data_IF_694126641534
#
_entry.id   IF_694126641534
#
_cell.length_a   1.000
_cell.length_b   1.000
_cell.length_c   1.000
_cell.angle_alpha   90.00
_cell.angle_beta   90.00
_cell.angle_gamma   90.00
#
_symmetry.space_group_name_H-M   'P 1'
#
loop_
_entity.id
_entity.type
_entity.pdbx_description
1 polymer ?
#
# COMPACT_ATOMS: atom_id res chain seq x y z
N UNK A 1 25.09 13.96 -35.51
CA UNK A 1 24.68 12.69 -35.10
C UNK A 1 25.48 11.70 -35.83
N UNK A 2 26.49 11.74 -35.75
CA UNK A 2 27.55 10.44 -36.99
C UNK A 2 26.81 8.92 -37.05
N UNK A 3 26.87 8.52 -38.32
CA UNK A 3 26.97 7.09 -38.77
C UNK A 3 27.28 5.90 -38.21
N UNK A 4 27.43 6.05 -37.00
CA UNK A 4 28.83 5.21 -36.31
C UNK A 4 27.71 4.38 -35.22
N UNK A 5 26.80 4.96 -34.76
CA UNK A 5 26.01 4.39 -33.78
C UNK A 5 24.95 3.79 -33.74
N UNK A 6 24.86 3.29 -35.37
CA UNK A 6 23.69 2.44 -35.62
C UNK A 6 23.95 1.11 -35.57
N UNK A 7 24.77 1.12 -35.69
CA UNK A 7 25.68 -0.61 -35.90
C UNK A 7 25.73 -1.78 -34.57
N UNK A 8 25.48 -0.85 -33.69
CA UNK A 8 25.60 -1.93 -32.50
C UNK A 8 24.46 -2.51 -31.55
N UNK A 9 23.16 -2.60 -32.31
CA UNK A 9 22.15 -3.34 -31.81
C UNK A 9 21.24 -4.34 -32.72
N UNK A 10 21.43 -5.42 -32.73
CA UNK A 10 20.46 -6.18 -34.02
C UNK A 10 19.45 -5.89 -33.49
N UNK A 11 18.39 -5.89 -34.67
CA UNK A 11 16.83 -5.96 -34.85
C UNK A 11 16.25 -6.91 -33.85
N UNK A 12 15.52 -6.74 -32.86
CA UNK A 12 14.93 -7.85 -32.39
C UNK A 12 13.84 -8.06 -32.51
N UNK A 13 13.22 -7.38 -33.64
CA UNK A 13 11.62 -7.36 -34.26
C UNK A 13 11.67 -8.49 -35.73
N UNK A 14 11.28 -9.76 -35.87
CA UNK A 14 10.90 -10.48 -36.86
C UNK A 14 9.01 -10.57 -36.59
N UNK A 15 8.48 -9.97 -37.60
CA UNK A 15 7.23 -10.08 -37.65
C UNK A 15 6.74 -11.60 -37.82
N UNK A 16 5.72 -11.93 -36.85
CA UNK A 16 5.48 -13.28 -36.61
C UNK A 16 4.13 -13.43 -38.13
N UNK A 17 4.59 -13.88 -39.10
CA UNK A 17 3.61 -14.09 -40.36
C UNK A 17 2.81 -15.16 -39.85
N UNK A 18 1.75 -15.26 -38.81
CA UNK A 18 0.61 -15.98 -39.26
C UNK A 18 0.26 -16.57 -40.64
N UNK A 19 0.29 -17.49 -41.05
CA UNK A 19 -0.35 -18.21 -41.94
C UNK A 19 -1.70 -18.64 -41.66
N UNK A 20 -2.72 -18.30 -42.08
CA UNK A 20 -4.59 -18.67 -42.04
C UNK A 20 -4.01 -19.80 -43.29
N UNK A 21 -4.71 -21.09 -42.65
CA UNK A 21 -4.48 -21.84 -43.52
C UNK A 21 -6.22 -21.84 -43.75
N UNK A 22 -7.11 -21.20 -44.77
CA UNK A 22 -8.79 -21.70 -45.27
C UNK A 22 -8.66 -22.85 -45.03
N UNK A 23 -10.12 -23.42 -43.69
CA UNK A 23 -10.19 -24.89 -43.61
C UNK A 23 -11.93 -24.31 -44.37
N UNK A 24 -12.39 -25.10 -45.33
CA UNK A 24 -13.45 -24.86 -45.63
C UNK A 24 -14.78 -25.47 -44.80
N UNK A 25 -15.56 -25.62 -44.49
CA UNK A 25 -16.63 -26.54 -43.90
C UNK A 25 -17.79 -27.18 -44.70
N UNK A 26 -17.55 -28.08 -45.32
CA UNK A 26 -18.18 -29.01 -45.42
C UNK A 26 -19.63 -29.05 -44.94
N UNK A 27 -20.91 -28.99 -45.77
CA UNK A 27 -22.26 -28.78 -44.88
C UNK A 27 -22.37 -30.06 -44.86
N UNK A 28 -22.60 -30.38 -44.20
CA UNK A 28 -23.44 -31.73 -43.68
C UNK A 28 -25.07 -31.51 -43.08
N UNK A 29 -26.12 -31.45 -43.08
CA UNK A 29 -27.10 -31.37 -43.01
C UNK A 29 -27.76 -32.90 -42.31
N UNK A 30 -27.83 -32.53 -41.04
CA UNK A 30 -28.37 -33.38 -39.79
C UNK A 30 -29.90 -33.06 -38.84
N UNK A 31 -30.63 -33.75 -39.53
CA UNK A 31 -31.64 -33.05 -39.05
C UNK A 31 -32.02 -34.11 -37.53
N UNK A 32 -31.62 -33.13 -36.34
CA UNK A 32 -31.81 -33.87 -35.09
C UNK A 32 -33.28 -33.25 -34.43
N UNK A 33 -33.98 -34.71 -34.31
CA UNK A 33 -34.69 -34.50 -33.62
C UNK A 33 -35.21 -34.30 -32.16
N UNK A 34 -35.55 -32.53 -31.76
CA UNK A 34 -35.89 -32.43 -29.87
C UNK A 34 -36.28 -33.34 -28.89
N UNK A 35 -35.59 -34.02 -28.34
CA UNK A 35 -36.26 -34.89 -27.17
C UNK A 35 -35.96 -33.48 -25.94
N UNK A 36 -37.02 -33.04 -25.29
CA UNK A 36 -37.56 -32.41 -24.44
C UNK A 36 -36.82 -33.35 -23.21
N UNK A 37 -35.61 -33.12 -22.43
CA UNK A 37 -35.11 -33.42 -21.63
C UNK A 37 -35.13 -32.86 -20.24
N UNK A 38 -36.60 -32.81 -19.27
CA UNK A 38 -36.34 -31.75 -18.07
C UNK A 38 -35.37 -31.83 -17.58
N UNK A 39 -34.61 -31.58 -17.54
CA UNK A 39 -33.51 -31.52 -16.51
C UNK A 39 -33.49 -31.01 -14.92
N UNK A 40 -33.30 -31.50 -13.45
CA UNK A 40 -33.71 -30.56 -12.29
C UNK A 40 -33.13 -29.38 -12.52
N UNK A 41 -34.01 -28.19 -12.12
CA UNK A 41 -33.65 -26.95 -11.71
C UNK A 41 -32.83 -26.88 -10.26
N UNK A 42 -31.32 -26.94 -10.85
CA UNK A 42 -30.27 -26.54 -9.70
C UNK A 42 -30.67 -25.45 -9.59
N UNK A 43 -31.63 -25.49 -7.92
CA UNK A 43 -32.03 -24.04 -7.57
C UNK A 43 -30.92 -23.73 -7.00
N UNK A 44 -30.29 -22.37 -7.44
CA UNK A 44 -29.54 -21.43 -7.33
C UNK A 44 -29.52 -20.83 -5.93
N UNK A 45 -29.09 -21.24 -4.87
CA UNK A 45 -28.62 -20.72 -3.41
C UNK A 45 -28.22 -19.54 -3.95
N UNK A 46 -28.65 -18.40 -3.84
CA UNK A 46 -28.52 -17.19 -3.73
C UNK A 46 -27.35 -17.29 -2.24
N UNK A 47 -26.10 -16.36 -2.36
CA UNK A 47 -25.20 -16.33 -1.17
C UNK A 47 -26.37 -15.60 -0.43
N UNK A 48 -26.75 -16.12 0.71
CA UNK A 48 -26.89 -14.80 1.70
C UNK A 48 -26.12 -13.44 2.07
N UNK A 49 -26.68 -12.68 1.31
CA UNK A 49 -26.47 -11.14 1.75
C UNK A 49 -25.56 -11.11 2.89
N UNK A 50 -24.35 -10.63 3.26
CA UNK A 50 -23.25 -10.67 4.34
C UNK A 50 -24.52 -9.47 5.09
N UNK A 51 -24.16 -9.44 6.19
CA UNK A 51 -24.64 -8.67 7.30
C UNK A 51 -23.56 -7.43 6.62
N UNK A 52 -24.67 -6.61 6.73
CA UNK A 52 -23.69 -4.74 6.71
C UNK A 52 -22.68 -5.00 7.74
N UNK A 53 -21.97 -3.83 7.08
CA UNK A 53 -21.03 -3.71 8.76
C UNK A 53 -21.24 -2.24 8.92
N UNK A 54 -21.24 -2.80 10.20
CA UNK A 54 -21.36 -1.45 10.81
C UNK A 54 -20.58 0.19 10.47
N UNK A 55 -21.21 0.99 10.14
CA UNK A 55 -20.86 1.78 9.92
C UNK A 55 -19.48 2.18 10.85
N UNK A 56 -18.24 2.85 9.79
CA UNK A 56 -16.95 2.54 10.56
C UNK A 56 -16.91 4.30 11.32
N UNK A 57 -15.91 4.39 12.30
CA UNK A 57 -16.07 5.33 13.17
C UNK A 57 -15.68 6.46 12.25
N UNK A 58 -16.26 7.66 12.51
CA UNK A 58 -15.29 8.64 11.72
C UNK A 58 -14.10 8.97 11.80
N UNK A 59 -13.33 9.08 10.77
CA UNK A 59 -11.62 9.88 10.90
C UNK A 59 -12.01 10.65 11.53
N UNK A 60 -10.30 10.76 12.39
CA UNK A 60 -9.81 12.01 13.22
C UNK A 60 -9.74 13.43 12.71
N UNK A 61 -9.86 14.15 13.46
CA UNK A 61 -9.99 15.47 12.22
C UNK A 61 -8.28 15.98 12.59
N UNK A 62 -8.00 17.01 11.71
CA UNK A 62 -6.73 17.62 12.05
C UNK A 62 -7.19 18.98 12.90
N UNK A 63 -5.89 18.72 14.21
CA UNK A 63 -5.62 19.79 14.39
C UNK A 63 -4.66 20.72 14.80
N UNK A 64 -4.44 20.89 15.71
CA UNK A 64 -2.55 22.26 15.71
C UNK A 64 -1.78 20.86 14.74
N UNK A 65 -0.39 21.94 14.44
CA UNK A 65 1.13 20.92 13.76
C UNK A 65 1.79 20.58 15.08
N UNK A 66 2.42 19.67 15.18
CA UNK A 66 3.20 19.24 15.85
C UNK A 66 4.19 19.83 16.29
N UNK A 67 5.10 19.77 17.43
CA UNK A 67 6.00 21.14 17.51
C UNK A 67 7.58 19.94 17.20
N UNK A 68 8.69 20.67 17.08
CA UNK A 68 10.00 19.96 16.61
C UNK A 68 10.01 19.22 18.22
N UNK A 69 9.86 19.77 19.27
CA UNK A 69 10.00 19.16 20.44
C UNK A 69 9.16 18.05 21.24
N UNK A 70 7.90 17.68 20.19
CA UNK A 70 7.13 16.79 20.51
C UNK A 70 7.71 15.46 19.69
N UNK A 71 8.45 16.13 18.18
CA UNK A 71 8.39 15.37 17.10
C UNK A 71 9.69 14.30 17.82
N UNK A 72 10.26 14.91 18.28
CA UNK A 72 12.03 14.83 19.02
C UNK A 72 11.65 13.64 19.90
N UNK A 73 10.74 13.71 21.17
CA UNK A 73 9.90 12.86 21.84
C UNK A 73 9.84 11.93 21.61
N UNK A 74 9.14 11.92 20.14
CA UNK A 74 8.14 10.66 19.46
C UNK A 74 9.16 9.61 18.57
N UNK A 75 10.56 10.49 18.14
CA UNK A 75 11.24 9.82 17.46
C UNK A 75 12.33 9.42 18.31
N UNK A 76 12.70 9.83 19.37
CA UNK A 76 13.61 8.88 20.94
C UNK A 76 12.59 8.03 21.03
N UNK A 77 11.43 8.26 21.71
CA UNK A 77 11.04 6.30 21.64
C UNK A 77 11.15 5.84 20.83
N UNK A 78 10.70 6.29 19.54
CA UNK A 78 10.59 5.33 18.01
C UNK A 78 12.13 4.66 18.11
N UNK A 79 13.21 4.91 18.36
CA UNK A 79 14.53 4.60 18.33
C UNK A 79 14.73 3.89 19.74
N UNK A 80 14.49 3.97 20.80
CA UNK A 80 14.65 3.46 21.86
C UNK A 80 13.84 1.86 21.64
N UNK A 81 12.80 1.94 20.88
CA UNK A 81 12.15 0.58 20.50
C UNK A 81 13.26 -0.05 19.45
N UNK A 82 13.38 0.56 18.42
CA UNK A 82 14.48 -0.27 17.38
C UNK A 82 15.81 -0.60 17.77
N UNK A 83 16.54 0.07 18.74
CA UNK A 83 17.44 -0.17 19.36
C UNK A 83 17.37 -1.64 20.35
N UNK A 84 16.54 -1.44 21.21
CA UNK A 84 16.02 -2.68 21.83
C UNK A 84 15.63 -4.11 21.00
N UNK A 85 15.37 -3.94 19.79
CA UNK A 85 15.34 -5.36 19.38
C UNK A 85 15.69 -5.44 18.27
N UNK A 86 17.34 -4.17 18.39
CA UNK A 86 18.26 -4.66 17.17
C UNK A 86 17.61 -4.35 15.94
N UNK A 87 17.10 -3.43 15.62
CA UNK A 87 16.69 -3.03 14.52
C UNK A 87 17.39 -1.74 13.89
N UNK A 88 17.87 -1.48 12.35
CA UNK A 88 18.75 -0.39 12.17
C UNK A 88 17.39 0.38 11.12
N UNK A 89 16.50 1.57 11.66
CA UNK A 89 15.46 2.19 10.94
C UNK A 89 15.85 3.61 10.52
N UNK A 90 14.94 3.67 9.87
CA UNK A 90 14.76 5.28 9.21
C UNK A 90 13.39 6.02 10.18
N UNK A 91 13.48 6.68 10.88
CA UNK A 91 12.32 7.50 11.51
C UNK A 91 11.84 8.81 11.07
N UNK A 92 10.73 9.35 10.53
CA UNK A 92 10.34 10.89 10.00
C UNK A 92 9.25 10.65 10.60
N UNK A 93 9.06 12.25 10.81
CA UNK A 93 7.94 12.68 11.53
C UNK A 93 7.01 13.70 10.50
N UNK A 94 6.42 14.15 9.70
CA UNK A 94 5.39 15.10 9.26
C UNK A 94 4.24 15.89 9.81
N UNK A 95 4.40 17.00 9.26
CA UNK A 95 3.16 17.62 9.89
C UNK A 95 1.61 16.78 9.47
N UNK A 96 0.27 17.20 9.64
CA UNK A 96 -0.70 17.04 8.65
C UNK A 96 -0.91 17.33 7.34
N UNK A 97 -0.06 18.18 6.40
CA UNK A 97 -0.13 18.51 5.02
C UNK A 97 1.09 17.37 4.58
N UNK A 98 2.22 16.82 5.99
CA UNK A 98 2.76 15.94 5.19
C UNK A 98 3.88 16.73 5.23
N UNK A 99 4.13 18.06 5.06
CA UNK A 99 5.57 18.24 5.50
C UNK A 99 6.18 17.78 6.30
N UNK A 100 7.78 18.17 6.33
CA UNK A 100 8.62 17.34 6.76
C UNK A 100 9.29 18.15 7.95
N UNK A 101 8.82 17.53 9.36
CA UNK A 101 9.20 18.04 10.36
C UNK A 101 11.00 17.67 10.88
N UNK A 102 11.16 16.28 10.97
CA UNK A 102 11.70 15.49 11.78
C UNK A 102 12.44 14.15 10.86
N UNK A 103 13.82 14.18 9.86
CA UNK A 103 14.35 12.72 10.07
C UNK A 103 15.48 12.12 10.70
N UNK A 104 15.53 11.17 11.11
CA UNK A 104 16.70 10.32 11.59
C UNK A 104 16.61 9.29 11.15
N UNK A 105 18.14 9.08 11.06
CA UNK A 105 18.38 7.56 10.12
C UNK A 105 19.46 7.03 11.13
N UNK A 106 19.03 5.76 11.54
CA UNK A 106 20.05 4.92 12.57
C UNK A 106 21.48 4.34 11.98
N UNK A 107 22.43 3.95 12.15
CA UNK A 107 23.05 3.26 11.59
C UNK A 107 22.85 2.17 10.86
N UNK A 108 23.62 2.12 9.72
CA UNK A 108 23.52 0.35 9.23
C UNK A 108 22.32 0.78 8.21
N UNK A 109 20.51 1.30 8.13
CA UNK A 109 19.39 1.31 7.99
C UNK A 109 20.13 1.58 6.16
N UNK A 110 19.71 0.93 5.61
CA UNK A 110 19.35 0.79 3.86
C UNK A 110 18.99 2.15 3.49
N UNK A 111 19.44 3.07 2.70
CA UNK A 111 18.99 3.85 1.80
C UNK A 111 18.33 4.09 1.29
N UNK A 112 17.00 3.05 0.93
CA UNK A 112 15.80 3.21 0.50
C UNK A 112 14.84 3.39 1.63
N UNK A 113 15.06 3.16 3.09
CA UNK A 113 14.36 3.24 3.89
C UNK A 113 14.08 4.84 4.03
N UNK A 114 14.80 6.12 3.82
CA UNK A 114 14.55 7.06 3.59
C UNK A 114 13.47 7.89 2.91
N UNK A 115 13.14 7.35 1.86
CA UNK A 115 12.01 7.79 1.16
C UNK A 115 10.63 6.68 1.80
N UNK A 116 11.00 5.35 2.03
CA UNK A 116 9.87 4.43 2.64
C UNK A 116 8.95 4.96 3.68
N UNK A 117 10.34 5.52 4.63
CA UNK A 117 9.89 5.96 5.97
C UNK A 117 8.91 7.19 6.02
N UNK A 118 9.68 8.51 5.30
CA UNK A 118 8.83 9.59 4.83
C UNK A 118 7.16 9.04 4.39
N UNK A 119 7.21 8.75 2.67
CA UNK A 119 6.06 8.18 2.43
C UNK A 119 4.85 7.20 3.24
N UNK A 120 5.83 7.08 4.09
CA UNK A 120 4.21 5.80 5.02
C UNK A 120 3.84 7.27 6.33
N UNK A 121 4.83 7.91 6.60
CA UNK A 121 4.43 9.47 7.06
C UNK A 121 3.35 10.62 7.02
N UNK A 122 3.49 10.38 5.62
CA UNK A 122 2.88 11.28 4.49
C UNK A 122 1.90 10.41 4.06
N UNK A 123 1.43 9.10 4.21
CA UNK A 123 0.10 8.67 3.54
C UNK A 123 -0.53 8.30 5.43
N UNK A 124 -0.04 8.06 6.21
CA UNK A 124 -0.83 8.39 7.64
C UNK A 124 -1.56 9.60 7.50
N UNK A 125 -0.81 10.72 7.59
CA UNK A 125 -0.93 12.56 7.68
C UNK A 125 -2.55 12.29 6.70
N UNK A 126 -2.04 12.46 5.46
CA UNK A 126 -3.02 12.48 4.17
C UNK A 126 -4.27 12.11 4.24
N UNK A 127 -4.26 11.07 4.69
CA UNK A 127 -5.41 9.79 4.81
C UNK A 127 -5.75 9.40 5.89
N UNK A 128 -5.64 10.12 7.00
CA UNK A 128 -6.25 10.39 8.61
C UNK A 128 -6.01 8.70 9.17
N UNK A 129 -4.89 7.90 8.39
CA UNK A 129 -5.48 6.37 9.25
C UNK A 129 -3.81 5.87 9.49
N UNK A 130 -3.63 4.78 10.03
CA UNK A 130 -2.20 4.07 9.76
C UNK A 130 -2.40 3.51 8.64
N UNK A 131 -0.93 3.10 8.04
CA UNK A 131 -0.75 2.72 7.00
C UNK A 131 -1.12 0.99 6.73
N UNK A 132 -1.11 0.51 8.05
CA UNK A 132 -1.28 -0.76 8.13
C UNK A 132 -3.38 -0.98 7.77
N UNK A 133 -3.78 -0.27 7.27
CA UNK A 133 -5.44 -0.02 7.34
C UNK A 133 -5.21 -0.41 5.53
N UNK A 134 -4.39 0.43 5.08
CA UNK A 134 -3.84 0.42 3.76
C UNK A 134 -3.55 -1.36 3.49
N UNK A 135 -2.24 -1.48 3.74
CA UNK A 135 -1.75 -2.91 3.81
C UNK A 135 -3.04 -4.11 3.80
N UNK A 136 -3.75 -4.31 4.60
CA UNK A 136 -4.69 -4.84 4.94
C UNK A 136 -6.06 -4.92 3.30
N UNK A 137 -6.06 -3.49 3.32
CA UNK A 137 -7.33 -3.33 2.19
C UNK A 137 -6.67 -4.24 0.48
N UNK A 138 -5.69 -4.15 0.57
CA UNK A 138 -4.93 -4.38 -0.76
C UNK A 138 -4.60 -6.08 -0.34
N UNK A 139 -4.27 -6.71 0.88
CA UNK A 139 -4.42 -7.78 1.02
C UNK A 139 -5.90 -8.45 0.88
N UNK A 140 -6.73 -7.85 1.03
CA UNK A 140 -8.24 -8.34 1.06
C UNK A 140 -9.13 -8.10 -0.30
N UNK A 141 -7.93 -7.66 -0.89
CA UNK A 141 -8.43 -7.63 -2.52
C UNK A 141 -9.51 -6.41 -2.42
N UNK A 142 -9.70 -5.60 -1.45
CA UNK A 142 -10.50 -4.10 -1.32
C UNK A 142 -9.92 -2.92 -2.29
N UNK A 143 -8.47 -3.01 -2.04
CA UNK A 143 -7.62 -1.96 -3.04
C UNK A 143 -6.95 -2.90 -4.11
N UNK A 144 -7.28 -2.50 -5.43
CA UNK A 144 -7.04 -3.69 -6.52
C UNK A 144 -6.05 -2.56 -7.22
N UNK A 145 -6.45 -1.44 -7.43
CA UNK A 145 -6.21 0.08 -8.02
C UNK A 145 -4.57 0.23 -7.57
N UNK A 146 -3.61 0.86 -8.86
CA UNK A 146 -2.58 1.58 -8.01
C UNK A 146 -3.03 2.68 -7.26
N UNK A 147 -2.82 2.49 -6.30
CA UNK A 147 -2.87 3.62 -5.08
C UNK A 147 -1.65 5.05 -5.29
N UNK A 148 -2.23 6.17 -6.78
CA UNK A 148 -0.92 6.86 -6.58
C UNK A 148 -1.32 7.69 -5.53
N UNK A 149 -0.49 7.84 -4.54
CA UNK A 149 0.13 8.76 -3.57
C UNK A 149 -0.02 8.36 -1.81
N UNK A 150 -0.36 6.87 -1.87
CA UNK A 150 -0.19 6.68 -0.84
C UNK A 150 0.54 4.73 -0.56
N UNK A 151 0.89 4.84 0.36
CA UNK A 151 2.46 3.32 0.59
C UNK A 151 1.21 2.79 1.39
N UNK A 152 0.86 1.71 0.55
CA UNK A 152 0.23 0.61 1.49
C UNK A 152 1.04 -0.49 2.28
N UNK A 153 2.02 0.15 2.80
CA UNK A 153 3.21 -1.11 3.84
C UNK A 153 3.17 -0.43 5.42
N UNK A 154 2.28 -1.43 6.01
CA UNK A 154 2.50 -0.85 7.62
C UNK A 154 3.84 -0.43 8.29
N UNK A 155 3.48 0.86 9.23
CA UNK A 155 4.87 1.62 9.49
C UNK A 155 4.54 2.87 9.79
N UNK A 156 3.59 2.97 8.93
CA UNK A 156 3.16 4.81 9.58
C UNK A 156 1.90 5.13 10.08
N UNK A 157 2.16 5.83 11.01
CA UNK A 157 0.95 6.31 12.27
C UNK A 157 0.63 7.57 12.52
N UNK A 158 -0.79 7.77 13.23
CA UNK A 158 -0.73 9.25 13.40
C UNK A 158 -0.31 9.71 14.85
N UNK A 159 -0.07 10.61 14.97
CA UNK A 159 0.36 11.44 15.93
C UNK A 159 -0.46 12.42 16.48
N UNK A 160 -1.44 11.70 17.46
CA UNK A 160 -2.57 12.70 17.93
C UNK A 160 -2.12 13.71 19.26
N UNK A 161 -2.74 14.38 18.96
CA UNK A 161 -2.41 15.73 20.08
C UNK A 161 -4.32 16.31 20.78
N UNK A 162 -4.00 15.90 21.64
CA UNK A 162 -5.75 16.78 22.29
C UNK A 162 -7.04 15.87 21.65
N UNK A 163 -6.75 14.75 21.31
CA UNK A 163 -7.79 13.81 20.46
C UNK A 163 -8.21 14.18 18.86
N UNK A 164 -6.96 15.07 18.07
CA UNK A 164 -6.56 15.56 16.97
C UNK A 164 -5.90 15.28 16.38
N UNK A 165 -5.42 15.12 15.03
CA UNK A 165 -4.02 14.98 14.32
C UNK A 165 -3.61 15.84 14.61
N UNK A 166 -2.34 16.01 14.63
CA UNK A 166 -0.81 17.19 14.73
C UNK A 166 -0.03 16.71 14.03
N UNK A 167 0.24 15.16 13.26
CA UNK A 167 1.00 14.83 12.36
C UNK A 167 1.04 13.17 12.32
N UNK A 168 1.98 13.12 11.65
CA UNK A 168 2.74 11.63 11.43
C UNK A 168 3.75 10.98 11.54
N UNK A 169 3.99 9.68 12.46
CA UNK A 169 5.19 9.34 12.24
C UNK A 169 5.74 8.07 11.14
N UNK A 170 6.62 8.18 10.60
CA UNK A 170 6.65 6.65 9.78
C UNK A 170 8.29 6.03 10.22
N UNK A 171 8.19 4.49 9.84
CA UNK A 171 9.18 3.84 10.14
C UNK A 171 9.46 2.93 8.89
N UNK A 172 11.07 2.72 8.97
CA UNK A 172 11.02 1.87 7.37
C UNK A 172 12.56 1.46 7.86
N UNK A 173 12.77 -0.29 7.98
CA UNK A 173 14.15 -0.71 7.39
C UNK A 173 14.08 -1.82 8.24
N UNK A 174 12.83 -3.03 8.44
CA UNK A 174 12.67 -3.44 8.88
C UNK A 174 11.04 -4.55 7.94
N UNK A 175 10.54 -6.00 8.54
CA UNK A 175 9.42 -5.69 7.93
C UNK A 175 8.55 -4.94 8.35
N UNK A 176 7.13 -4.90 7.25
CA UNK A 176 5.82 -3.92 8.11
C UNK A 176 5.49 -3.63 9.10
N UNK A 177 5.56 -5.26 10.03
CA UNK A 177 5.20 -5.06 11.29
C UNK A 177 6.29 -4.67 12.17
N UNK A 178 7.35 -4.70 12.14
CA UNK A 178 8.39 -4.19 12.89
C UNK A 178 8.59 -2.66 12.54
N UNK A 179 8.55 -2.09 11.31
CA UNK A 179 8.09 -0.86 10.92
C UNK A 179 7.23 0.06 12.02
N UNK A 180 5.78 -0.71 12.09
CA UNK A 180 4.88 -0.51 12.63
C UNK A 180 5.00 -0.40 14.26
N UNK A 181 5.34 -1.40 14.97
CA UNK A 181 6.34 -1.40 16.25
C UNK A 181 6.60 -0.19 16.62
N UNK A 182 7.72 -0.21 15.84
CA UNK A 182 9.02 1.44 16.16
C UNK A 182 7.96 2.48 16.05
N UNK A 183 7.08 2.71 15.24
CA UNK A 183 6.60 3.90 14.62
C UNK A 183 5.24 4.10 16.28
N UNK A 184 4.37 2.72 16.78
CA UNK A 184 3.83 2.49 17.67
C UNK A 184 4.46 3.15 19.02
N UNK A 185 5.42 3.05 19.30
CA UNK A 185 6.43 3.25 20.15
C UNK A 185 6.84 4.84 20.18
N UNK A 186 6.57 5.83 19.35
CA UNK A 186 6.80 6.82 19.10
C UNK A 186 5.43 7.50 19.44
N UNK A 187 4.21 6.82 18.96
CA UNK A 187 2.95 7.48 19.50
C UNK A 187 2.78 7.41 20.82
N UNK A 188 3.14 6.65 21.41
CA UNK A 188 2.65 6.25 22.78
C UNK A 188 3.56 7.02 23.58
N UNK A 189 4.67 7.70 23.31
CA UNK A 189 5.32 8.72 23.78
C UNK A 189 4.70 10.29 23.91
N UNK A 190 3.71 10.46 23.47
CA UNK A 190 2.70 11.40 23.20
C UNK A 190 1.79 11.67 23.77
N UNK A 191 1.01 10.54 24.37
CA UNK A 191 0.18 10.38 24.78
C UNK A 191 0.08 10.89 26.80
#
# INVERSE_FOLDING_TARGET
MSDDQRARFPRLFAPLERKLSMLRPAFALLTLAAVLAAGPALAQTTPAAAPAAAPAPPAPTYGRTITLAEAKVAVAAAEAEARKQGWSMVIVVVEPNGALVMSEKMDGSQYGSNDVARRKAETSANFRRPTSYFQEAVKGGTLNSIFSGALAIEGGELLMIDGKIAGAIGASGGSGAQDGSVARAGVAALK
#
